data_IF_820036392213
#
_entry.id   IF_820036392213
#
_cell.length_a   1.000
_cell.length_b   1.000
_cell.length_c   1.000
_cell.angle_alpha   90.00
_cell.angle_beta   90.00
_cell.angle_gamma   90.00
#
_symmetry.space_group_name_H-M   'P 1'
#
loop_
_entity.id
_entity.type
_entity.pdbx_description
1 polymer ?
#
# COMPACT_ATOMS: atom_id res chain seq x y z
N UNK A 1 13.10 -2.99 -16.23
CA UNK A 1 13.79 -4.57 -17.43
C UNK A 1 14.85 -4.84 -17.33
N UNK A 2 15.31 -5.93 -17.25
CA UNK A 2 16.30 -6.60 -17.79
C UNK A 2 17.05 -6.14 -19.24
N UNK A 3 18.03 -5.44 -19.31
CA UNK A 3 18.45 -4.92 -20.99
C UNK A 3 18.42 -5.56 -21.81
N UNK A 4 18.07 -7.26 -21.99
CA UNK A 4 18.02 -8.20 -22.71
C UNK A 4 16.10 -8.18 -23.17
N UNK A 5 15.67 -7.71 -22.78
CA UNK A 5 13.81 -8.01 -22.94
C UNK A 5 13.38 -9.45 -22.52
N UNK A 6 14.32 -10.13 -21.81
CA UNK A 6 13.28 -11.54 -21.10
C UNK A 6 12.46 -10.87 -19.94
N UNK A 7 11.06 -11.22 -20.03
CA UNK A 7 10.13 -11.54 -19.42
C UNK A 7 10.32 -12.96 -17.86
N UNK A 8 10.32 -12.71 -16.98
CA UNK A 8 10.75 -13.58 -16.11
C UNK A 8 8.72 -13.62 -15.48
N UNK A 9 8.12 -14.49 -15.46
CA UNK A 9 7.04 -15.00 -14.64
C UNK A 9 7.28 -15.77 -13.71
N UNK A 10 6.53 -15.72 -12.43
CA UNK A 10 6.37 -15.85 -11.45
C UNK A 10 4.72 -16.33 -11.23
N UNK A 11 4.17 -17.52 -10.75
CA UNK A 11 2.92 -18.28 -10.51
C UNK A 11 2.82 -18.65 -8.80
N UNK A 12 1.71 -18.09 -8.67
CA UNK A 12 1.00 -18.25 -7.40
C UNK A 12 0.02 -19.12 -7.67
N UNK A 13 -0.92 -19.82 -6.71
CA UNK A 13 -1.80 -20.20 -6.25
C UNK A 13 -3.41 -19.62 -6.87
N UNK A 14 -4.17 -20.07 -7.27
CA UNK A 14 -5.41 -19.16 -8.08
C UNK A 14 -6.07 -18.45 -6.65
N UNK A 15 -6.44 -19.57 -5.26
CA UNK A 15 -7.37 -18.81 -4.60
C UNK A 15 -6.81 -17.43 -4.09
N UNK A 16 -5.22 -17.01 -4.40
CA UNK A 16 -4.68 -15.72 -4.15
C UNK A 16 -5.47 -14.37 -4.91
N UNK A 17 -5.92 -14.77 -6.31
CA UNK A 17 -6.65 -13.95 -7.15
C UNK A 17 -7.41 -13.99 -7.11
N UNK A 18 -8.44 -14.92 -6.37
CA UNK A 18 -10.11 -15.04 -6.43
C UNK A 18 -11.21 -13.81 -5.55
N UNK A 19 -10.02 -13.72 -4.59
CA UNK A 19 -10.69 -12.29 -3.67
C UNK A 19 -9.93 -11.11 -3.05
N UNK A 20 -10.37 -10.34 -2.61
CA UNK A 20 -9.35 -9.15 -2.22
C UNK A 20 -8.56 -9.80 -0.85
N UNK A 21 -9.41 -10.90 -0.08
CA UNK A 21 -8.96 -11.35 0.99
C UNK A 21 -7.35 -12.96 0.53
N UNK A 22 -7.62 -13.13 -0.45
CA UNK A 22 -6.28 -14.00 -1.51
C UNK A 22 -5.10 -13.00 -1.38
N UNK A 23 -5.53 -11.71 -2.32
CA UNK A 23 -4.68 -10.91 -2.58
C UNK A 23 -3.97 -10.15 -1.47
N UNK A 24 -5.08 -9.73 -0.28
CA UNK A 24 -4.25 -9.37 1.04
C UNK A 24 -3.27 -10.79 1.45
N UNK A 25 -3.64 -11.31 1.43
CA UNK A 25 -2.82 -12.75 2.29
C UNK A 25 -1.59 -13.01 1.38
N UNK A 26 -1.76 -13.04 0.23
CA UNK A 26 -0.19 -12.92 -0.87
C UNK A 26 0.56 -11.79 -0.58
N UNK A 27 -0.30 -10.58 -0.48
CA UNK A 27 0.59 -9.76 -0.44
C UNK A 27 1.54 -9.65 0.98
N UNK A 28 1.05 -9.97 2.25
CA UNK A 28 1.55 -9.93 3.77
C UNK A 28 2.46 -10.98 3.81
N UNK A 29 2.40 -12.34 2.68
CA UNK A 29 3.28 -13.30 3.07
C UNK A 29 4.31 -13.19 2.65
N UNK A 30 5.60 -13.60 3.01
CA UNK A 30 7.18 -13.58 3.27
C UNK A 30 7.57 -14.49 2.14
N UNK A 31 6.66 -15.78 1.65
CA UNK A 31 6.78 -16.52 0.75
C UNK A 31 6.64 -15.57 -0.80
N UNK A 32 5.76 -14.85 -0.77
CA UNK A 32 5.57 -13.69 -2.04
C UNK A 32 7.37 -12.82 -2.07
N UNK A 33 7.43 -12.42 -1.20
CA UNK A 33 8.84 -11.69 -1.27
C UNK A 33 9.82 -12.38 -1.43
N UNK A 34 10.04 -13.55 -1.18
CA UNK A 34 11.02 -14.78 -0.93
C UNK A 34 11.30 -14.66 -2.70
N UNK A 35 10.39 -14.78 -3.50
CA UNK A 35 10.49 -15.03 -5.06
C UNK A 35 11.25 -13.79 -5.66
N UNK A 36 10.85 -12.82 -5.29
CA UNK A 36 12.20 -10.88 -5.57
C UNK A 36 13.45 -11.24 -5.02
N UNK A 37 13.61 -11.66 -3.86
CA UNK A 37 15.33 -11.48 -3.41
C UNK A 37 16.41 -11.22 -4.03
N UNK A 38 16.48 -11.58 -5.18
CA UNK A 38 17.45 -10.64 -6.37
C UNK A 38 17.65 -9.18 -6.84
N UNK A 39 16.12 -8.89 -6.34
CA UNK A 39 16.17 -7.58 -6.42
C UNK A 39 15.83 -6.75 -5.24
N UNK A 40 16.15 -5.11 -5.41
CA UNK A 40 16.02 -4.67 -4.04
C UNK A 40 14.39 -3.82 -4.27
N UNK A 41 14.03 -3.61 -4.81
CA UNK A 41 12.49 -3.06 -5.26
C UNK A 41 11.67 -4.11 -5.78
N UNK A 42 9.96 -4.00 -5.34
CA UNK A 42 9.15 -4.58 -5.93
C UNK A 42 8.39 -2.97 -6.59
N UNK A 43 8.01 -2.76 -7.74
CA UNK A 43 6.82 -2.36 -8.12
C UNK A 43 5.69 -2.73 -8.34
N UNK A 44 4.49 -2.88 -7.71
CA UNK A 44 3.02 -3.28 -7.66
C UNK A 44 2.55 -2.42 -8.13
N UNK A 45 1.83 -2.71 -9.78
CA UNK A 45 1.13 -1.73 -10.85
C UNK A 45 0.21 -3.21 -10.90
N UNK A 46 -1.06 -2.18 -10.68
CA UNK A 46 -2.29 -3.31 -11.20
C UNK A 46 -2.63 -1.82 -12.48
N UNK A 47 -3.79 -2.89 -13.35
CA UNK A 47 -4.09 -2.21 -14.82
C UNK A 47 -5.13 -1.04 -14.49
N UNK A 48 -5.37 -0.61 -13.54
CA UNK A 48 -6.44 0.51 -13.21
C UNK A 48 -5.33 1.80 -12.09
N UNK A 49 -3.96 1.61 -12.42
CA UNK A 49 -3.01 2.39 -11.58
C UNK A 49 -2.28 3.51 -13.37
N UNK A 50 -2.64 4.73 -12.87
CA UNK A 50 -1.52 5.32 -14.73
C UNK A 50 -0.52 6.63 -14.04
N UNK A 51 0.63 6.17 -14.47
CA UNK A 51 1.97 6.44 -14.45
C UNK A 51 1.93 8.04 -14.89
N UNK A 52 2.30 9.20 -14.37
CA UNK A 52 1.74 10.33 -15.47
C UNK A 52 3.44 11.18 -15.79
N UNK A 53 4.46 10.59 -14.55
CA UNK A 53 5.89 11.01 -14.46
C UNK A 53 6.68 9.24 -13.98
N UNK A 54 7.90 9.38 -15.28
CA UNK A 54 8.74 8.65 -15.14
C UNK A 54 9.94 8.85 -14.36
N UNK A 55 9.33 8.93 -12.90
CA UNK A 55 10.67 8.81 -11.80
C UNK A 55 11.01 8.10 -11.32
N UNK A 56 10.58 6.71 -11.50
CA UNK A 56 10.49 5.50 -10.56
C UNK A 56 12.14 5.52 -10.26
N UNK A 57 13.30 5.42 -11.07
CA UNK A 57 14.63 5.30 -10.15
C UNK A 57 15.11 6.11 -9.48
N UNK A 58 14.40 7.60 -9.42
CA UNK A 58 14.77 8.40 -8.46
C UNK A 58 13.49 8.25 -6.84
N UNK A 59 13.15 7.63 -7.02
CA UNK A 59 12.27 6.89 -6.05
C UNK A 59 12.88 5.73 -5.41
N UNK A 60 13.40 4.60 -6.05
CA UNK A 60 14.31 4.01 -5.67
C UNK A 60 15.58 4.42 -4.79
N UNK A 61 16.14 5.47 -5.43
CA UNK A 61 17.30 6.27 -4.99
C UNK A 61 17.43 6.86 -3.32
N UNK A 62 15.57 7.43 -2.87
CA UNK A 62 15.16 7.96 -1.91
C UNK A 62 15.07 6.84 -0.75
N UNK A 63 15.39 5.67 -1.25
CA UNK A 63 15.48 4.70 0.15
C UNK A 63 14.43 4.18 0.76
N UNK A 64 13.39 4.22 0.52
CA UNK A 64 11.95 4.32 1.39
C UNK A 64 11.81 2.74 0.99
N UNK A 65 11.23 2.02 2.71
CA UNK A 65 10.72 0.27 2.18
C UNK A 65 9.44 0.55 1.97
N UNK A 66 8.67 1.58 1.91
CA UNK A 66 6.93 1.14 1.29
C UNK A 66 6.70 2.72 1.28
N UNK A 67 6.57 3.01 -0.39
CA UNK A 67 5.47 3.72 -1.08
C UNK A 67 4.13 3.54 -1.42
N UNK A 68 3.36 4.14 -0.86
CA UNK A 68 1.65 3.70 -1.40
C UNK A 68 1.51 4.95 -2.32
N UNK A 69 0.28 4.36 -3.17
CA UNK A 69 -0.55 5.55 -3.97
C UNK A 69 -1.00 6.86 -2.83
N UNK A 70 -0.98 7.91 -3.13
CA UNK A 70 -1.30 9.26 -1.92
C UNK A 70 -3.12 8.58 -1.98
N UNK A 71 -3.73 8.86 -1.14
CA UNK A 71 -5.06 9.18 -1.26
C UNK A 71 -5.70 10.72 -0.90
N UNK A 72 -6.56 10.93 -1.76
CA UNK A 72 -7.14 12.61 -2.08
C UNK A 72 -8.17 12.23 -1.18
N UNK A 73 -7.95 12.80 0.17
CA UNK A 73 -8.72 13.28 1.28
C UNK A 73 -9.56 14.72 0.38
N UNK A 74 -10.87 14.17 0.10
CA UNK A 74 -11.81 15.55 -0.39
C UNK A 74 -11.41 16.71 0.63
N UNK A 75 -11.52 17.76 0.12
CA UNK A 75 -11.34 19.06 1.05
C UNK A 75 -12.20 18.89 2.47
N UNK A 76 -11.80 19.60 3.34
CA UNK A 76 -12.44 18.93 4.55
C UNK A 76 -13.39 20.23 4.62
N UNK A 77 -14.79 19.89 3.81
CA UNK A 77 -15.72 21.18 3.73
C UNK A 77 -16.57 21.39 4.92
N UNK A 78 -17.08 22.09 5.73
CA UNK A 78 -17.79 22.73 6.44
C UNK A 78 -18.86 21.30 6.41
N UNK A 79 -19.32 21.02 6.04
CA UNK A 79 -20.64 20.20 5.53
C UNK A 79 -20.50 18.65 5.71
N UNK A 80 -18.92 18.25 5.60
CA UNK A 80 -18.73 17.11 6.02
C UNK A 80 -18.75 16.74 7.46
N UNK A 81 -17.73 18.05 8.08
CA UNK A 81 -18.04 18.29 9.51
C UNK A 81 -19.15 18.00 9.97
N UNK A 82 -20.24 18.64 9.62
CA UNK A 82 -21.46 18.66 9.99
C UNK A 82 -22.20 17.08 10.36
N UNK A 83 -21.81 17.12 9.18
CA UNK A 83 -22.35 15.36 8.70
C UNK A 83 -21.77 13.87 9.48
N UNK A 84 -20.51 14.30 9.78
CA UNK A 84 -19.39 13.61 10.75
C UNK A 84 -19.95 13.35 12.25
N UNK A 85 -20.82 14.31 12.95
CA UNK A 85 -21.18 14.13 13.95
C UNK A 85 -22.74 13.38 14.23
N UNK A 86 -23.45 13.05 13.50
CA UNK A 86 -23.72 11.86 12.99
C UNK A 86 -23.32 10.59 13.01
N UNK A 87 -22.20 10.31 12.89
CA UNK A 87 -21.61 9.45 12.59
C UNK A 87 -20.99 8.33 13.47
N UNK A 88 -21.52 7.10 13.82
CA UNK A 88 -20.97 6.22 14.94
C UNK A 88 -19.59 6.27 14.95
N UNK A 89 -19.13 5.70 16.07
CA UNK A 89 -17.75 5.34 16.45
C UNK A 89 -17.05 4.59 15.38
N UNK A 90 -17.25 4.00 14.74
CA UNK A 90 -17.27 2.95 13.62
C UNK A 90 -16.70 3.60 12.27
N UNK A 91 -18.20 4.17 12.28
CA UNK A 91 -17.79 5.18 10.90
C UNK A 91 -16.80 6.28 10.94
N UNK A 92 -16.82 6.95 12.14
CA UNK A 92 -15.94 7.98 12.29
C UNK A 92 -13.91 7.20 12.25
N UNK A 93 -13.95 6.03 13.35
CA UNK A 93 -12.78 5.62 12.03
C UNK A 93 -12.80 4.81 10.73
N UNK A 94 -13.40 3.96 10.61
CA UNK A 94 -13.68 3.84 8.81
C UNK A 94 -13.03 4.84 7.97
N UNK A 95 -13.68 6.64 8.51
CA UNK A 95 -13.27 7.76 7.83
C UNK A 95 -11.45 7.81 7.85
N UNK A 96 -11.70 7.67 9.17
CA UNK A 96 -9.94 8.28 9.48
C UNK A 96 -8.73 7.32 8.54
N UNK A 97 -9.36 6.09 8.35
CA UNK A 97 -8.65 4.79 7.92
C UNK A 97 -8.94 5.50 6.02
N UNK A 98 -10.11 4.94 5.93
CA UNK A 98 -10.47 5.85 4.29
C UNK A 98 -9.64 6.94 3.83
N UNK A 99 -9.83 7.78 4.76
CA UNK A 99 -8.57 9.11 4.62
C UNK A 99 -6.84 9.01 4.23
N UNK A 100 -6.83 7.76 4.73
CA UNK A 100 -4.88 7.48 5.27
C UNK A 100 -4.87 6.12 4.00
N UNK A 101 -5.24 4.94 3.86
CA UNK A 101 -5.15 4.17 2.92
C UNK A 101 -5.92 3.33 1.96
N UNK A 102 -5.68 2.95 1.16
CA UNK A 102 -6.26 1.93 -0.04
C UNK A 102 -5.29 2.00 -1.34
N UNK A 103 -4.99 0.87 -2.11
CA UNK A 103 -4.48 0.65 -3.58
C UNK A 103 -5.27 1.47 -4.46
N UNK A 104 -4.83 2.26 -5.37
CA UNK A 104 -5.10 2.47 -6.51
C UNK A 104 -3.53 1.22 -7.32
N UNK A 105 -3.91 0.09 -6.76
CA UNK A 105 -2.91 -0.95 -7.24
C UNK A 105 -1.42 -0.20 -8.02
N UNK A 106 -0.91 0.63 -6.55
CA UNK A 106 -0.07 1.04 -7.51
C UNK A 106 1.08 1.49 -5.96
N UNK A 107 2.56 0.35 -5.70
CA UNK A 107 3.28 1.11 -4.53
C UNK A 107 4.39 0.21 -4.99
N UNK A 108 5.70 0.48 -4.18
CA UNK A 108 7.26 0.66 -4.70
C UNK A 108 7.29 0.34 -3.32
N UNK A 109 7.67 -1.29 -2.86
CA UNK A 109 8.34 -1.85 -1.99
C UNK A 109 9.92 -2.54 -1.62
N UNK A 110 10.15 -2.12 -0.63
CA UNK A 110 11.82 -2.57 -0.57
C UNK A 110 11.68 -4.12 -0.38
N UNK A 111 12.33 -5.14 -0.80
CA UNK A 111 11.75 -6.47 -0.72
C UNK A 111 12.82 -6.82 0.66
N UNK A 112 13.92 -7.03 0.79
CA UNK A 112 14.95 -7.01 1.77
C UNK A 112 13.92 -6.86 3.15
N UNK A 113 13.72 -5.74 2.88
CA UNK A 113 12.63 -5.06 4.41
C UNK A 113 11.09 -5.72 4.79
N UNK A 114 10.50 -5.70 3.64
CA UNK A 114 9.36 -6.16 3.25
C UNK A 114 9.36 -7.87 3.87
N UNK A 115 10.29 -8.76 3.39
CA UNK A 115 10.31 -10.11 3.54
C UNK A 115 10.68 -10.34 4.87
N UNK A 116 11.69 -9.67 5.66
CA UNK A 116 12.09 -10.24 6.91
C UNK A 116 10.54 -9.28 7.49
N UNK A 117 10.54 -8.29 7.70
CA UNK A 117 9.06 -8.00 8.63
C UNK A 117 7.92 -8.90 8.82
N UNK A 118 8.00 -9.55 7.21
CA UNK A 118 6.70 -10.79 6.59
C UNK A 118 6.55 -11.66 7.90
N UNK A 119 8.23 -12.14 7.98
CA UNK A 119 8.79 -13.22 8.71
C UNK A 119 8.76 -13.04 10.30
N UNK A 120 8.84 -11.91 10.72
CA UNK A 120 9.03 -11.59 12.21
C UNK A 120 7.38 -11.55 12.71
N UNK A 121 6.52 -10.13 11.89
CA UNK A 121 5.38 -10.25 12.04
C UNK A 121 4.18 -11.76 11.84
N UNK A 122 4.59 -12.58 11.57
CA UNK A 122 3.69 -13.90 11.21
C UNK A 122 2.64 -13.88 12.12
N UNK A 123 2.94 -13.57 13.24
CA UNK A 123 1.30 -13.82 13.87
C UNK A 123 0.47 -12.59 14.20
N UNK A 124 1.10 -11.47 14.14
CA UNK A 124 0.19 -10.07 13.47
C UNK A 124 -0.42 -10.04 12.28
N UNK A 125 0.48 -10.77 11.25
CA UNK A 125 -0.36 -10.85 9.77
C UNK A 125 -1.55 -11.55 10.45
N UNK A 126 -1.07 -12.85 10.54
CA UNK A 126 -2.18 -13.88 10.99
C UNK A 126 -3.75 -13.76 11.95
N UNK A 127 -3.85 -12.67 12.71
CA UNK A 127 -4.27 -11.98 13.29
C UNK A 127 -5.19 -11.07 12.65
N UNK A 128 -3.91 -10.28 11.83
CA UNK A 128 -4.86 -9.25 10.43
C UNK A 128 -5.91 -9.89 10.00
N UNK A 129 -5.82 -11.09 9.40
CA UNK A 129 -6.04 -11.60 7.92
C UNK A 129 -7.82 -12.15 8.96
N UNK A 130 -7.68 -12.53 9.83
CA UNK A 130 -8.53 -12.88 10.95
C UNK A 130 -9.95 -11.93 11.06
N UNK A 131 -9.56 -10.88 10.65
CA UNK A 131 -10.75 -9.54 10.96
C UNK A 131 -11.52 -9.83 9.89
N UNK A 132 -13.39 -8.86 10.46
CA UNK A 132 -14.16 -9.16 9.38
C UNK A 132 -13.71 -8.66 8.22
N UNK A 133 -14.49 -9.01 7.50
CA UNK A 133 -14.66 -8.76 5.79
C UNK A 133 -14.79 -7.16 5.57
N UNK A 134 -15.41 -6.61 6.44
CA UNK A 134 -16.16 -5.11 6.69
C UNK A 134 -14.67 -3.91 7.20
N UNK A 135 -14.45 -4.80 8.16
CA UNK A 135 -12.96 -4.21 8.75
C UNK A 135 -11.74 -3.69 7.83
N UNK A 136 -11.07 -2.39 7.66
CA UNK A 136 -10.36 -2.08 6.62
C UNK A 136 -9.12 -1.65 6.88
N UNK A 137 -8.76 -2.39 8.00
CA UNK A 137 -7.59 -2.66 8.64
C UNK A 137 -6.89 -3.75 8.72
N UNK A 138 -7.88 -4.82 7.80
CA UNK A 138 -7.65 -5.97 6.70
C UNK A 138 -6.80 -5.88 5.67
N UNK A 139 -6.63 -4.37 5.10
CA UNK A 139 -6.20 -4.75 3.77
C UNK A 139 -4.66 -4.46 3.65
N UNK A 140 -3.57 -4.72 3.28
CA UNK A 140 -1.99 -4.99 3.00
C UNK A 140 -1.96 -3.49 2.67
N UNK A 141 -2.36 -2.38 2.95
CA UNK A 141 -1.60 -0.80 2.66
C UNK A 141 -1.56 -0.74 4.35
N UNK A 142 -2.76 -1.00 4.35
CA UNK A 142 -2.69 -0.04 5.98
C UNK A 142 -1.85 -1.00 6.83
N UNK A 143 -1.68 -2.30 6.41
CA UNK A 143 -0.46 -3.23 7.20
C UNK A 143 0.57 -2.22 6.88
N UNK A 144 1.16 -2.45 5.99
CA UNK A 144 2.32 -1.59 5.48
C UNK A 144 2.32 -0.41 5.82
N UNK A 145 1.22 0.74 5.88
CA UNK A 145 1.50 1.90 5.89
C UNK A 145 1.01 2.75 7.51
N UNK A 146 0.55 1.83 7.81
CA UNK A 146 -0.04 1.98 9.75
C UNK A 146 0.59 1.27 10.42
N UNK A 147 0.39 -0.12 10.49
CA UNK A 147 0.68 -1.13 11.37
C UNK A 147 2.09 -1.51 11.22
N UNK A 148 2.95 -1.84 10.46
CA UNK A 148 4.32 -1.53 10.51
C UNK A 148 5.46 -0.69 11.14
N UNK A 149 4.76 0.75 10.47
CA UNK A 149 5.72 1.90 11.44
C UNK A 149 5.28 1.88 13.02
N UNK A 150 4.28 1.48 13.77
CA UNK A 150 4.32 1.21 14.99
C UNK A 150 4.98 0.39 15.83
N UNK A 151 5.36 -1.04 14.61
CA UNK A 151 6.26 -1.99 15.37
C UNK A 151 8.08 -1.39 14.95
N UNK A 152 8.24 -0.88 13.71
CA UNK A 152 9.08 -0.43 13.17
C UNK A 152 9.42 0.40 13.16
N UNK A 153 10.06 1.33 14.03
CA UNK A 153 10.66 3.14 13.74
C UNK A 153 11.17 3.74 12.93
N UNK A 154 12.23 2.58 12.65
CA UNK A 154 13.03 2.45 11.28
C UNK A 154 12.43 2.60 9.22
N UNK A 155 11.23 1.84 10.21
CA UNK A 155 10.66 1.50 8.82
C UNK A 155 10.34 3.09 8.08
N UNK A 156 10.96 2.98 6.75
CA UNK A 156 10.99 4.21 6.16
C UNK A 156 9.74 4.79 4.64
N UNK A 157 8.86 5.55 5.25
CA UNK A 157 7.89 6.05 4.39
C UNK A 157 8.08 7.46 4.22
N UNK A 158 7.74 7.87 2.90
CA UNK A 158 7.77 9.11 2.59
C UNK A 158 6.59 9.74 3.08
N UNK A 159 6.78 11.37 3.80
CA UNK A 159 5.78 11.84 4.45
C UNK A 159 4.76 12.63 3.55
N UNK A 160 3.72 12.67 3.77
CA UNK A 160 2.19 12.65 3.19
C UNK A 160 2.40 13.79 2.12
N UNK A 161 3.19 15.36 2.01
CA UNK A 161 3.56 15.94 0.89
C UNK A 161 4.36 15.35 -0.51
N UNK A 162 4.92 13.85 0.44
CA UNK A 162 5.92 13.53 -0.93
C UNK A 162 5.59 12.09 -0.90
N UNK A 163 4.04 11.67 -1.02
CA UNK A 163 3.55 10.20 -1.53
C UNK A 163 3.41 11.27 -3.00
N UNK A 164 3.41 9.99 -3.81
CA UNK A 164 2.81 10.80 -5.30
C UNK A 164 2.10 11.79 -5.26
N UNK A 165 2.58 13.06 -5.92
CA UNK A 165 1.23 14.29 -6.21
C UNK A 165 0.64 13.75 -6.98
N UNK A 166 -0.51 13.63 -7.08
CA UNK A 166 -1.57 13.64 -8.29
C UNK A 166 -2.61 14.13 -8.33
N UNK A 167 -2.36 15.27 -8.51
CA UNK A 167 -3.42 16.79 -8.87
C UNK A 167 -3.59 17.28 -9.95
N UNK A 168 -5.10 16.14 -10.70
CA UNK A 168 -5.04 17.21 -11.95
C UNK A 168 -5.23 19.28 -12.01
N UNK A 169 -4.50 19.59 -12.86
CA UNK A 169 -4.87 20.49 -13.42
C UNK A 169 -6.00 21.63 -12.69
N UNK A 170 -5.79 22.88 -12.42
CA UNK A 170 -6.07 23.69 -12.14
C UNK A 170 -5.52 24.84 -12.53
N UNK A 171 -5.52 25.21 -13.78
CA UNK A 171 -5.21 26.14 -14.69
C UNK A 171 -4.53 27.67 -14.41
N UNK A 172 -3.44 27.36 -15.56
CA UNK A 172 -2.50 27.95 -15.83
C UNK A 172 -4.00 29.47 -16.17
N UNK A 173 -4.35 30.62 -15.32
CA UNK A 173 -3.99 32.16 -16.13
C UNK A 173 -3.94 32.87 -15.00
#
# INVERSE_FOLDING_TARGET
MNANGKIRSEVFPKHYFETVYGYNSLMLSDAFYERFLNFKYLLIYQLDAFVFKNELLQWCEKDYDYIGAPWIASPDTLLKKMLSIFNSKRKRERQKIFFKVGNGGFSLRNIAKCYQIAQEMKSEIATNLKREKNDFYIMEDVFWSIIVPKHYSDFKIPSTKRRWVLQSTENQN
#
